data_IF_534796983083
#
_entry.id   IF_534796983083
#
_cell.length_a   1.000
_cell.length_b   1.000
_cell.length_c   1.000
_cell.angle_alpha   90.00
_cell.angle_beta   90.00
_cell.angle_gamma   90.00
#
_symmetry.space_group_name_H-M   'P 1'
#
loop_
_entity.id
_entity.type
_entity.pdbx_description
1 polymer ?
#
# COMPACT_ATOMS: atom_id res chain seq x y z
N UNK A 1 -15.79 -13.07 25.52
CA UNK A 1 -15.27 -13.26 24.18
C UNK A 1 -15.12 -12.29 23.75
N UNK A 2 -14.62 -11.23 23.75
CA UNK A 2 -14.11 -10.27 22.88
C UNK A 2 -14.20 -10.88 21.44
N UNK A 3 -15.20 -10.21 20.31
CA UNK A 3 -15.91 -10.50 19.15
C UNK A 3 -14.50 -9.85 17.92
N UNK A 4 -14.03 -10.63 17.80
CA UNK A 4 -13.43 -10.40 16.67
C UNK A 4 -13.47 -9.85 15.65
N UNK A 5 -15.08 -10.01 15.64
CA UNK A 5 -15.63 -9.29 14.03
C UNK A 5 -15.27 -7.87 14.02
N UNK A 6 -15.74 -7.50 14.81
CA UNK A 6 -15.61 -5.61 14.46
C UNK A 6 -14.05 -5.22 14.48
N UNK A 7 -12.72 -5.76 14.68
CA UNK A 7 -11.44 -5.60 14.10
C UNK A 7 -11.55 -6.21 12.42
N UNK A 8 -12.28 -7.07 11.91
CA UNK A 8 -11.91 -7.47 10.61
C UNK A 8 -12.77 -6.45 9.67
N UNK A 9 -13.76 -6.31 9.96
CA UNK A 9 -14.51 -5.10 9.36
C UNK A 9 -14.02 -3.89 8.69
N UNK A 10 -12.91 -3.14 9.81
CA UNK A 10 -12.06 -2.17 9.38
C UNK A 10 -10.66 -2.71 8.53
N UNK A 11 -10.92 -3.60 8.00
CA UNK A 11 -9.70 -4.68 7.33
C UNK A 11 -9.95 -4.58 5.87
N UNK A 12 -11.70 -5.04 5.83
CA UNK A 12 -12.28 -5.02 3.71
C UNK A 12 -11.92 -3.93 3.60
N UNK A 13 -10.75 -4.54 2.37
CA UNK A 13 -10.88 -3.60 1.17
C UNK A 13 -11.22 -4.20 -0.24
N UNK A 14 -11.64 -3.36 -1.24
CA UNK A 14 -11.77 -3.78 -2.94
C UNK A 14 -10.37 -3.38 -3.39
N UNK A 15 -9.80 -4.78 -3.74
CA UNK A 15 -8.79 -4.81 -4.83
C UNK A 15 -8.90 -4.97 -5.96
N UNK A 16 -8.62 -4.33 -6.90
CA UNK A 16 -8.43 -4.68 -8.39
C UNK A 16 -7.45 -3.87 -9.08
N UNK A 17 -6.91 -5.25 -9.94
CA UNK A 17 -5.49 -5.01 -10.76
C UNK A 17 -5.38 -5.23 -11.80
N UNK A 18 -4.91 -4.47 -13.19
CA UNK A 18 -4.28 -4.77 -14.25
C UNK A 18 -2.45 -5.27 -13.94
N UNK A 19 -2.66 -6.75 -14.54
CA UNK A 19 -1.66 -7.07 -14.73
C UNK A 19 -1.10 -7.16 -16.19
N UNK A 20 0.09 -6.68 -16.71
CA UNK A 20 0.15 -6.82 -17.53
C UNK A 20 1.85 -6.71 -18.12
N UNK A 21 2.38 -8.08 -18.85
CA UNK A 21 3.48 -8.40 -18.86
C UNK A 21 4.34 -8.76 -17.53
N UNK A 22 3.62 -9.47 -16.98
CA UNK A 22 4.49 -9.75 -14.98
C UNK A 22 4.16 -8.51 -14.34
N UNK A 23 3.79 -7.13 -14.96
CA UNK A 23 3.65 -6.00 -13.81
C UNK A 23 2.23 -5.18 -13.90
N UNK A 24 2.28 -5.25 -12.87
CA UNK A 24 1.08 -3.97 -12.53
C UNK A 24 0.53 -2.60 -13.94
N UNK A 25 -0.01 -2.47 -13.83
CA UNK A 25 -0.47 -1.68 -14.83
C UNK A 25 -1.57 -0.62 -14.33
N UNK A 26 -2.44 -0.91 -13.56
CA UNK A 26 -3.49 -0.20 -13.01
C UNK A 26 -4.06 -0.69 -11.88
N UNK A 27 -4.52 0.11 -10.68
CA UNK A 27 -4.79 -0.34 -9.33
C UNK A 27 -5.66 0.41 -8.94
N UNK A 28 -6.66 -0.26 -8.15
CA UNK A 28 -7.67 0.23 -7.40
C UNK A 28 -8.36 -0.22 -6.20
N UNK A 29 -7.70 0.13 -4.95
CA UNK A 29 -8.35 -0.38 -3.60
C UNK A 29 -8.93 1.08 -2.75
N UNK A 30 -10.23 0.01 -2.67
CA UNK A 30 -11.45 0.96 -2.00
C UNK A 30 -11.59 0.80 -0.91
N UNK A 31 -11.74 0.93 0.69
CA UNK A 31 -11.61 0.86 2.08
C UNK A 31 -13.37 1.58 2.59
N UNK A 32 -14.33 0.36 2.18
CA UNK A 32 -15.63 1.12 2.44
C UNK A 32 -15.96 1.65 3.38
N UNK A 33 -15.43 1.47 4.62
CA UNK A 33 -15.30 1.91 6.31
C UNK A 33 -15.09 2.85 6.19
N UNK A 34 -13.99 3.64 5.41
CA UNK A 34 -13.58 4.62 5.39
C UNK A 34 -13.46 5.58 4.64
N UNK A 35 -14.67 4.78 3.40
CA UNK A 35 -14.76 5.87 2.37
C UNK A 35 -13.96 6.45 1.85
N UNK A 36 -13.16 5.63 1.62
CA UNK A 36 -11.47 6.31 0.81
C UNK A 36 -11.27 5.32 -0.48
N UNK A 37 -10.99 5.96 -1.54
CA UNK A 37 -10.31 5.54 -2.50
C UNK A 37 -9.44 5.61 -2.75
N UNK A 38 -8.41 4.46 -3.22
CA UNK A 38 -6.73 4.85 -3.94
C UNK A 38 -7.29 4.49 -5.90
N UNK A 39 -6.85 5.03 -6.28
CA UNK A 39 -6.43 4.31 -7.37
C UNK A 39 -5.18 4.95 -8.35
N UNK A 40 -4.49 4.23 -9.59
CA UNK A 40 -3.56 4.84 -9.97
C UNK A 40 -2.90 4.13 -11.12
N UNK A 41 -2.67 4.73 -12.18
CA UNK A 41 -2.01 3.90 -13.46
C UNK A 41 -0.35 4.26 -13.70
N UNK A 42 0.98 3.77 -13.97
CA UNK A 42 1.77 4.41 -14.58
C UNK A 42 1.55 5.65 -15.46
N UNK A 43 0.55 5.65 -16.09
CA UNK A 43 1.09 6.93 -17.20
C UNK A 43 -0.45 8.11 -16.82
N UNK A 44 -1.14 8.35 -15.95
CA UNK A 44 -1.82 8.94 -15.15
C UNK A 44 -1.28 9.09 -13.66
N UNK A 45 -0.58 8.59 -12.74
CA UNK A 45 -0.23 8.58 -11.71
C UNK A 45 -1.03 8.28 -10.53
N UNK A 46 -1.04 7.93 -9.43
CA UNK A 46 -1.37 7.85 -8.27
C UNK A 46 -2.44 9.24 -7.48
N UNK A 47 -3.71 8.76 -7.01
CA UNK A 47 -4.64 9.90 -6.82
C UNK A 47 -4.90 8.40 -5.54
N UNK A 48 -5.89 9.51 -4.06
CA UNK A 48 -6.76 9.30 -2.91
C UNK A 48 -8.13 10.42 -3.33
N UNK A 49 -9.04 9.67 -3.52
CA UNK A 49 -10.47 10.49 -3.31
C UNK A 49 -10.74 9.56 -1.46
N UNK A 50 -11.30 11.21 -0.73
CA UNK A 50 -12.08 10.56 0.47
C UNK A 50 -13.20 11.08 0.53
N UNK A 51 -13.74 10.15 0.98
CA UNK A 51 -15.44 10.05 0.59
C UNK A 51 -15.93 10.24 -0.71
N UNK A 52 -15.64 9.82 -2.05
CA UNK A 52 -15.89 10.18 -2.83
C UNK A 52 -17.52 9.53 -3.58
N UNK A 53 -18.14 10.82 -3.96
CA UNK A 53 -20.00 10.86 -4.30
C UNK A 53 -19.67 9.92 -5.77
N UNK A 54 -20.69 8.81 -5.64
CA UNK A 54 -20.90 8.17 -6.52
C UNK A 54 -21.80 8.43 -7.55
N UNK A 55 -21.69 8.49 -8.86
CA UNK A 55 -22.75 8.54 -9.75
C UNK A 55 -22.90 7.74 -11.14
N UNK A 56 -23.95 6.63 -11.78
CA UNK A 56 -24.04 5.85 -12.49
C UNK A 56 -23.30 6.37 -13.81
N UNK A 57 -23.46 7.40 -14.06
CA UNK A 57 -23.30 8.73 -15.21
C UNK A 57 -22.27 9.37 -14.95
N UNK A 58 -21.16 9.33 -13.98
CA UNK A 58 -19.97 9.80 -13.10
C UNK A 58 -18.50 9.40 -14.50
N UNK A 59 -18.29 10.23 -14.81
CA UNK A 59 -16.97 10.30 -15.66
C UNK A 59 -15.86 9.81 -15.12
N UNK A 60 -14.34 9.93 -15.71
CA UNK A 60 -13.08 9.77 -15.00
C UNK A 60 -13.09 11.39 -14.37
N UNK A 61 -13.30 12.37 -14.76
CA UNK A 61 -12.75 13.48 -14.77
C UNK A 61 -13.49 14.43 -13.80
N UNK A 62 -14.32 13.57 -13.35
CA UNK A 62 -15.49 14.03 -12.25
C UNK A 62 -15.00 13.21 -10.72
N UNK A 63 -14.40 12.08 -11.06
CA UNK A 63 -13.53 11.73 -10.20
C UNK A 63 -12.01 12.33 -9.73
N UNK A 64 -11.40 12.42 -10.56
CA UNK A 64 -10.24 13.52 -10.59
C UNK A 64 -10.61 14.40 -9.93
N UNK A 65 -11.39 15.33 -10.04
CA UNK A 65 -11.32 16.40 -9.54
C UNK A 65 -12.01 16.20 -7.87
N UNK A 66 -12.79 14.72 -7.36
CA UNK A 66 -12.88 14.67 -6.06
C UNK A 66 -11.55 14.13 -5.18
N UNK A 67 -10.37 13.99 -5.99
CA UNK A 67 -9.27 13.65 -6.01
C UNK A 67 -8.17 14.33 -5.43
N UNK A 68 -6.86 13.65 -4.80
CA UNK A 68 -5.61 14.09 -3.96
C UNK A 68 -4.96 13.38 -5.11
N UNK A 69 -3.76 14.13 -5.72
CA UNK A 69 -3.10 13.53 -6.64
C UNK A 69 -1.92 12.93 -5.58
N UNK A 70 -1.26 11.76 -5.57
CA UNK A 70 0.06 11.02 -4.91
C UNK A 70 1.43 11.48 -5.30
N UNK A 71 2.56 11.47 -4.23
CA UNK A 71 2.21 11.81 -2.69
C UNK A 71 1.70 12.63 -2.16
N UNK A 72 1.36 13.18 -0.87
CA UNK A 72 0.37 13.68 -0.61
C UNK A 72 1.86 14.61 0.19
N UNK A 73 1.61 15.64 0.36
CA UNK A 73 2.60 16.75 1.22
C UNK A 73 2.51 16.22 2.62
N UNK A 74 3.93 16.24 3.32
CA UNK A 74 3.83 15.51 4.42
C UNK A 74 4.54 16.79 5.45
N UNK A 75 3.88 16.71 6.84
CA UNK A 75 4.51 17.90 7.62
C UNK A 75 5.97 17.11 8.51
N UNK A 76 5.14 16.19 8.74
CA UNK A 76 6.32 15.56 9.73
C UNK A 76 7.18 14.46 9.26
N UNK A 77 8.72 15.24 9.48
CA UNK A 77 9.88 15.16 8.67
C UNK A 77 10.58 13.40 9.69
N UNK A 78 9.81 13.27 10.35
CA UNK A 78 10.22 11.79 11.56
C UNK A 78 9.87 10.10 10.19
N UNK A 79 10.94 9.94 10.31
CA UNK A 79 11.00 8.66 9.02
C UNK A 79 10.36 7.66 10.01
N UNK A 80 9.20 7.24 9.28
CA UNK A 80 7.80 6.39 9.36
C UNK A 80 7.77 4.99 8.89
N UNK A 81 7.52 4.01 9.82
CA UNK A 81 7.63 2.34 9.22
C UNK A 81 6.21 2.41 9.32
N UNK A 82 5.83 1.36 8.54
CA UNK A 82 4.24 0.86 8.62
C UNK A 82 4.93 -0.90 8.70
N UNK A 83 4.23 -1.31 10.19
CA UNK A 83 4.29 -2.56 10.36
C UNK A 83 3.37 -3.00 10.38
N UNK A 84 3.27 -4.73 10.83
CA UNK A 84 2.10 -5.08 11.58
C UNK A 84 1.82 -5.56 12.98
N UNK A 85 1.04 -5.15 13.75
CA UNK A 85 1.50 -5.26 15.43
C UNK A 85 0.73 -6.59 15.52
N UNK A 86 0.15 -7.88 14.46
CA UNK A 86 0.23 -8.93 14.93
C UNK A 86 0.87 -9.68 14.04
N UNK A 87 2.16 -9.56 13.12
CA UNK A 87 2.65 -10.25 12.75
C UNK A 87 4.38 -9.46 12.56
N UNK A 88 4.70 -9.00 13.87
CA UNK A 88 5.72 -8.72 13.93
C UNK A 88 6.93 -10.09 14.26
N UNK A 89 7.97 -9.97 13.43
CA UNK A 89 8.64 -10.94 13.02
C UNK A 89 9.92 -10.26 14.10
N UNK A 90 10.93 -11.54 14.45
CA UNK A 90 11.89 -10.81 14.57
C UNK A 90 13.23 -10.57 13.26
N UNK A 91 12.73 -10.93 12.37
CA UNK A 91 13.50 -10.18 10.57
C UNK A 91 13.18 -8.66 11.03
N UNK A 92 11.72 -8.44 11.26
CA UNK A 92 10.87 -7.17 10.73
C UNK A 92 11.52 -6.40 12.20
N UNK A 93 11.89 -6.77 13.45
CA UNK A 93 12.08 -6.30 14.78
C UNK A 93 14.08 -5.71 14.05
N UNK A 94 14.63 -6.71 13.48
CA UNK A 94 16.05 -6.35 12.80
C UNK A 94 16.02 -5.11 12.36
N UNK A 95 15.08 -5.15 11.20
CA UNK A 95 15.40 -4.71 9.74
C UNK A 95 14.60 -3.01 10.57
N UNK A 96 13.50 -2.88 11.19
CA UNK A 96 13.39 -1.44 12.00
C UNK A 96 14.29 -0.92 12.80
N UNK A 97 15.37 -1.95 13.69
CA UNK A 97 16.30 -1.47 14.17
C UNK A 97 17.75 -1.42 13.74
N UNK A 98 17.84 -1.57 12.41
CA UNK A 98 18.98 -1.18 11.41
C UNK A 98 18.32 0.24 10.69
N UNK A 99 17.17 0.54 10.20
CA UNK A 99 16.57 1.73 10.56
C UNK A 99 16.54 2.66 11.46
N UNK A 100 16.82 2.59 12.37
CA UNK A 100 17.15 3.38 13.34
C UNK A 100 18.49 3.62 13.74
N UNK A 101 19.07 2.86 13.37
CA UNK A 101 20.85 3.43 13.29
C UNK A 101 20.94 3.95 11.88
N UNK A 102 20.00 4.18 10.72
CA UNK A 102 20.21 5.03 9.72
C UNK A 102 19.67 6.39 10.06
N UNK A 103 18.31 6.88 10.18
CA UNK A 103 17.78 7.87 10.39
C UNK A 103 17.75 8.26 11.88
N UNK A 104 17.95 7.74 12.68
CA UNK A 104 17.81 8.05 14.45
C UNK A 104 16.56 7.42 15.02
N UNK A 105 15.68 8.56 14.73
CA UNK A 105 14.36 8.33 15.49
C UNK A 105 12.97 7.83 14.06
N UNK A 106 12.41 6.95 14.63
CA UNK A 106 11.82 5.84 13.83
C UNK A 106 10.76 6.11 14.48
N UNK A 107 9.45 6.62 13.46
CA UNK A 107 7.83 6.01 13.96
C UNK A 107 7.32 5.01 13.31
N UNK A 108 6.89 4.47 14.39
CA UNK A 108 6.03 3.17 13.83
C UNK A 108 4.37 3.87 13.97
N UNK A 109 3.80 3.06 12.81
CA UNK A 109 2.42 2.70 12.48
C UNK A 109 2.08 1.76 12.29
N UNK A 110 1.03 1.55 12.81
CA UNK A 110 0.26 0.12 12.30
C UNK A 110 -0.89 -0.19 12.06
N UNK A 111 -1.60 -0.38 10.83
CA UNK A 111 -2.67 -0.63 10.10
C UNK A 111 -2.94 -2.23 9.43
N UNK A 112 -4.08 -2.57 9.29
CA UNK A 112 -4.82 -4.14 8.41
C UNK A 112 -4.40 -3.58 6.92
N UNK A 113 -4.29 -5.15 6.46
CA UNK A 113 -4.30 -5.42 5.27
C UNK A 113 -3.39 -4.34 3.91
N UNK A 114 -3.93 -4.52 2.70
CA UNK A 114 -3.40 -3.21 1.42
C UNK A 114 -3.39 -2.72 2.12
N UNK A 115 -3.40 -1.70 2.71
CA UNK A 115 -3.68 0.31 3.06
C UNK A 115 -2.44 0.04 3.56
N UNK A 116 -1.46 -0.50 4.29
CA UNK A 116 -0.17 -0.08 4.36
C UNK A 116 1.18 0.13 3.26
N UNK A 117 0.53 -0.47 2.30
CA UNK A 117 0.76 -0.01 0.64
C UNK A 117 0.59 1.41 -0.14
N UNK A 118 -0.79 2.06 1.01
CA UNK A 118 -1.25 3.17 0.29
C UNK A 118 -0.63 4.18 1.53
N UNK A 119 -0.31 3.75 2.26
CA UNK A 119 0.86 5.13 2.88
C UNK A 119 1.88 4.99 3.04
N UNK A 120 2.31 4.43 2.46
CA UNK A 120 4.26 4.67 1.42
C UNK A 120 3.36 5.54 0.27
N UNK A 121 2.44 5.01 -0.76
CA UNK A 121 2.20 5.30 -1.79
C UNK A 121 1.78 7.22 -1.60
N UNK A 122 1.30 7.45 -0.44
CA UNK A 122 0.55 8.60 -0.32
C UNK A 122 1.54 9.77 0.64
N UNK A 123 2.99 9.00 0.86
CA UNK A 123 4.09 9.67 1.24
C UNK A 123 3.50 9.81 2.83
N UNK A 124 2.45 9.34 3.56
CA UNK A 124 2.08 9.46 5.32
C UNK A 124 3.15 8.23 5.73
N UNK A 125 4.11 7.57 5.07
CA UNK A 125 4.54 6.71 5.82
C UNK A 125 5.93 6.28 4.66
N UNK A 126 6.91 5.82 5.12
CA UNK A 126 8.21 5.92 4.29
C UNK A 126 8.43 4.37 3.65
N UNK A 127 8.26 3.72 4.55
CA UNK A 127 8.38 2.50 3.83
C UNK A 127 7.71 1.41 4.83
N UNK A 128 7.32 0.60 4.31
CA UNK A 128 6.76 -0.62 4.57
C UNK A 128 7.91 -2.01 4.42
N UNK A 129 7.80 -2.89 5.31
CA UNK A 129 8.62 -4.26 5.28
C UNK A 129 7.62 -5.24 5.44
N UNK A 130 7.51 -6.40 4.55
CA UNK A 130 7.04 -7.34 4.89
C UNK A 130 7.45 -8.81 4.84
N UNK A 131 8.13 -9.18 5.92
CA UNK A 131 8.42 -10.95 5.99
C UNK A 131 7.52 -11.50 6.24
N UNK A 132 6.70 -11.81 5.78
CA UNK A 132 5.81 -12.83 6.04
C UNK A 132 4.41 -13.11 4.94
N UNK A 133 4.17 -14.35 4.74
CA UNK A 133 3.29 -14.64 3.50
C UNK A 133 2.41 -13.73 2.94
N UNK A 134 2.26 -13.30 1.54
CA UNK A 134 1.06 -12.82 1.28
C UNK A 134 0.94 -13.26 -0.19
N UNK A 135 -0.04 -13.33 -1.22
CA UNK A 135 -0.02 -13.81 -2.74
C UNK A 135 -0.39 -12.24 -3.56
N UNK A 136 -0.39 -12.68 -4.67
CA UNK A 136 -0.05 -11.61 -5.69
C UNK A 136 -1.24 -10.77 -5.49
N UNK A 137 -2.42 -11.13 -5.41
CA UNK A 137 -3.51 -10.38 -5.25
C UNK A 137 -3.95 -9.27 -3.99
N UNK A 138 -3.15 -9.80 -2.69
CA UNK A 138 -2.85 -8.55 -1.86
C UNK A 138 -1.97 -7.60 -2.34
N UNK A 139 -1.41 -7.84 -3.37
CA UNK A 139 -0.26 -6.71 -3.57
C UNK A 139 -0.59 -6.06 -4.84
N UNK A 140 -0.74 -6.65 -5.62
CA UNK A 140 -0.82 -6.19 -7.63
C UNK A 140 -1.95 -4.61 -7.38
N UNK A 141 -2.70 -4.20 -6.98
CA UNK A 141 -3.58 -3.29 -6.96
C UNK A 141 -2.52 -2.09 -6.25
N UNK A 142 -2.27 -2.34 -4.95
CA UNK A 142 -0.89 -1.44 -3.97
C UNK A 142 0.01 -1.81 -5.11
N UNK A 143 0.62 -2.14 -5.50
CA UNK A 143 2.04 -2.14 -6.58
C UNK A 143 1.65 -1.22 -7.47
N UNK A 144 0.86 -0.95 -7.99
CA UNK A 144 0.11 -0.13 -9.08
C UNK A 144 0.12 1.32 -8.65
N UNK A 145 -0.26 1.19 -7.50
CA UNK A 145 -0.46 2.92 -7.36
C UNK A 145 0.73 3.54 -6.34
N UNK A 146 1.48 2.03 -5.83
CA UNK A 146 2.60 2.87 -5.31
C UNK A 146 3.53 2.85 -6.50
N UNK A 147 3.77 2.75 -7.24
CA UNK A 147 4.56 3.00 -8.29
C UNK A 147 3.92 4.31 -9.17
N UNK A 148 3.02 4.32 -9.62
CA UNK A 148 2.37 5.61 -10.19
C UNK A 148 2.74 6.47 -8.97
N UNK A 149 2.82 6.37 -8.04
CA UNK A 149 3.27 7.74 -6.81
C UNK A 149 4.51 7.87 -7.21
N UNK A 150 5.61 7.32 -7.83
CA UNK A 150 6.88 6.92 -7.94
C UNK A 150 7.71 6.05 -6.47
N UNK A 151 6.71 5.10 -6.13
CA UNK A 151 7.58 4.41 -5.23
C UNK A 151 7.39 2.91 -5.89
N UNK A 152 8.34 1.53 -5.15
CA UNK A 152 8.22 0.33 -5.54
C UNK A 152 8.25 -0.54 -4.78
N UNK A 153 7.32 -1.82 -5.13
CA UNK A 153 7.51 -2.85 -4.24
C UNK A 153 8.67 -3.21 -4.52
N UNK A 154 10.05 -3.85 -3.90
CA UNK A 154 11.02 -4.91 -3.84
C UNK A 154 11.09 -6.01 -3.05
N UNK A 155 11.35 -7.16 -3.90
CA UNK A 155 11.87 -8.31 -3.14
C UNK A 155 12.51 -7.39 -1.66
N UNK A 156 13.08 -8.52 -0.30
CA UNK A 156 13.89 -8.36 0.38
C UNK A 156 15.42 -7.58 0.08
N UNK A 157 15.86 -7.52 -0.78
CA UNK A 157 17.04 -7.75 -1.11
C UNK A 157 17.22 -6.19 -1.28
N UNK A 158 15.87 -5.27 -1.79
CA UNK A 158 15.78 -3.74 -1.79
C UNK A 158 15.63 -3.45 -2.84
N UNK A 159 15.74 -4.21 -4.06
CA UNK A 159 16.63 -3.79 -5.46
C UNK A 159 15.87 -4.58 -6.84
N UNK A 160 14.98 -5.71 -6.45
CA UNK A 160 14.28 -6.66 -7.39
C UNK A 160 13.46 -6.24 -7.20
N UNK A 161 11.93 -5.79 -8.32
CA UNK A 161 10.78 -5.88 -8.16
C UNK A 161 10.23 -7.35 -7.94
N UNK A 162 9.13 -6.45 -7.44
CA UNK A 162 7.86 -7.78 -7.84
C UNK A 162 7.56 -8.05 -8.84
N UNK A 163 7.35 -9.19 -9.23
CA UNK A 163 6.96 -9.74 -10.55
C UNK A 163 5.50 -10.36 -10.45
N UNK A 164 4.54 -10.38 -10.95
CA UNK A 164 2.81 -11.20 -11.11
C UNK A 164 2.88 -12.22 -12.24
N UNK A 165 2.03 -13.23 -12.02
CA UNK A 165 1.26 -13.82 -12.86
C UNK A 165 2.36 -15.01 -12.72
N UNK A 166 3.10 -15.22 -11.89
CA UNK A 166 3.75 -16.40 -12.11
C UNK A 166 3.13 -17.74 -11.53
N UNK A 167 3.99 -18.96 -12.00
CA UNK A 167 3.74 -20.17 -11.72
C UNK A 167 3.42 -20.53 -10.30
N UNK A 168 4.31 -20.05 -8.99
CA UNK A 168 3.45 -19.88 -8.02
C UNK A 168 3.01 -18.60 -7.18
N UNK A 169 1.75 -18.34 -7.32
CA UNK A 169 1.16 -17.03 -6.96
C UNK A 169 1.44 -16.51 -5.45
N UNK A 170 2.64 -17.35 -5.16
CA UNK A 170 2.92 -16.58 -3.67
C UNK A 170 4.12 -15.76 -3.66
N UNK A 171 3.86 -14.69 -2.72
CA UNK A 171 4.80 -13.02 -2.66
C UNK A 171 6.09 -13.80 -2.19
N UNK A 172 7.23 -13.64 -2.55
CA UNK A 172 8.74 -13.43 -2.11
C UNK A 172 8.08 -12.57 -0.21
N UNK A 173 9.20 -12.54 0.38
CA UNK A 173 9.54 -11.32 1.24
C UNK A 173 9.76 -10.06 0.46
N UNK A 174 9.19 -9.02 0.88
CA UNK A 174 9.15 -7.50 0.02
C UNK A 174 8.85 -6.31 0.89
N UNK A 175 9.82 -5.46 0.62
CA UNK A 175 9.66 -3.67 1.12
C UNK A 175 8.86 -2.84 0.25
N UNK A 176 8.29 -2.14 0.52
CA UNK A 176 7.70 -0.75 0.00
C UNK A 176 8.50 0.54 0.07
N UNK A 177 9.11 0.81 -0.95
CA UNK A 177 9.91 2.22 -0.35
C UNK A 177 9.68 3.43 -1.67
#
# INVERSE_FOLDING_TARGET
VRSSAASDVYKRQVNIALVYGGRPALGVIYIPVKKILYYGTIRNGAYRADHPEYSPDMDFDALENQARRLPLDREDPVYTVVASRSHMSSDTENFIDELKKEHGEVKLTSIGSSIKICLVAEGTADIYPRFASTMEWDTAAGHAIAKAAGKELYHQDGCTPLAYNKEDLLNPWFIVK
#
